data_IF_120427895598
#
_entry.id   IF_120427895598
#
_cell.length_a   1.000
_cell.length_b   1.000
_cell.length_c   1.000
_cell.angle_alpha   90.00
_cell.angle_beta   90.00
_cell.angle_gamma   90.00
#
_symmetry.space_group_name_H-M   'P 1'
#
loop_
_entity.id
_entity.type
_entity.pdbx_description
1 polymer ?
#
# COMPACT_ATOMS: atom_id res chain seq x y z
N UNK A 1 1.75 22.14 -13.98
CA UNK A 1 2.70 21.65 -12.94
C UNK A 1 2.78 20.24 -13.58
N UNK A 2 3.76 20.07 -14.48
CA UNK A 2 4.58 18.33 -14.68
C UNK A 2 4.79 17.59 -13.45
N UNK A 3 3.13 16.83 -13.06
CA UNK A 3 3.93 15.50 -11.95
C UNK A 3 4.95 14.62 -12.09
N UNK A 4 5.79 14.84 -11.92
CA UNK A 4 6.91 13.74 -12.29
C UNK A 4 6.67 12.74 -11.08
N UNK A 5 6.81 12.02 -12.34
CA UNK A 5 6.37 10.39 -11.83
C UNK A 5 7.86 9.48 -11.70
N UNK A 6 8.31 8.62 -10.19
CA UNK A 6 9.32 8.79 -9.89
C UNK A 6 8.94 7.25 -9.73
N UNK A 7 10.19 6.06 -10.61
CA UNK A 7 9.97 4.29 -10.75
C UNK A 7 10.30 4.26 -9.12
N UNK A 8 9.99 3.84 -8.35
CA UNK A 8 10.09 3.07 -7.09
C UNK A 8 10.47 1.45 -7.00
N UNK A 9 10.41 0.87 -5.73
CA UNK A 9 11.08 -0.19 -5.49
C UNK A 9 10.74 -0.57 -4.33
N UNK A 10 9.70 -1.77 -3.84
CA UNK A 10 9.19 -1.81 -2.51
C UNK A 10 9.15 -3.23 -2.68
N UNK A 11 9.04 -4.01 -0.95
CA UNK A 11 8.99 -5.77 -1.41
C UNK A 11 7.76 -5.46 -0.56
N UNK A 12 6.59 -6.57 -1.28
CA UNK A 12 5.06 -6.49 -1.27
C UNK A 12 5.44 -6.88 0.45
N UNK A 13 4.57 -6.93 1.33
CA UNK A 13 4.51 -7.17 2.55
C UNK A 13 3.85 -8.61 3.21
N UNK A 14 3.03 -8.88 2.09
CA UNK A 14 2.18 -10.43 2.16
C UNK A 14 3.14 -11.47 1.46
N UNK A 15 3.82 -11.42 0.65
CA UNK A 15 4.45 -12.12 -0.58
C UNK A 15 5.77 -12.12 -0.47
N UNK A 16 6.23 -10.95 0.26
CA UNK A 16 7.95 -11.23 0.31
C UNK A 16 8.22 -10.89 -0.61
N UNK A 17 7.62 -10.43 -2.35
CA UNK A 17 8.12 -10.23 -3.26
C UNK A 17 8.86 -8.70 -3.44
N UNK A 18 9.82 -8.79 -4.25
CA UNK A 18 9.88 -7.50 -4.86
C UNK A 18 9.40 -6.87 -5.99
N UNK A 19 8.86 -5.88 -5.72
CA UNK A 19 8.07 -4.76 -6.57
C UNK A 19 8.53 -3.73 -6.85
N UNK A 20 8.02 -3.05 -8.88
CA UNK A 20 8.63 -2.22 -8.92
C UNK A 20 7.37 -0.85 -9.27
N UNK A 21 7.18 0.24 -9.22
CA UNK A 21 6.15 0.73 -9.21
C UNK A 21 6.47 2.39 -9.49
N UNK A 22 5.49 2.97 -10.31
CA UNK A 22 5.68 4.09 -10.81
C UNK A 22 4.56 4.93 -10.04
N UNK A 23 5.15 6.17 -9.11
CA UNK A 23 4.62 6.99 -8.47
C UNK A 23 4.92 8.26 -8.11
N UNK A 24 4.33 9.29 -7.63
CA UNK A 24 4.30 10.74 -7.34
C UNK A 24 5.49 11.10 -6.88
N UNK A 25 6.53 11.87 -7.51
CA UNK A 25 8.24 12.37 -6.81
C UNK A 25 7.74 12.39 -5.33
N UNK A 26 8.83 12.09 -4.22
CA UNK A 26 9.17 12.82 -3.20
C UNK A 26 8.11 12.10 -1.93
N UNK A 27 7.85 10.39 -2.62
CA UNK A 27 6.92 9.34 -1.69
C UNK A 27 7.82 8.65 -1.10
N UNK A 28 7.80 8.06 0.25
CA UNK A 28 8.32 7.65 0.95
C UNK A 28 7.55 6.05 1.67
N UNK A 29 5.90 6.08 1.23
CA UNK A 29 5.44 4.66 1.85
C UNK A 29 4.55 4.68 0.74
N UNK A 30 4.27 3.67 0.79
CA UNK A 30 2.67 2.66 -0.49
C UNK A 30 2.14 2.31 0.91
N UNK A 31 0.20 2.33 0.54
CA UNK A 31 -0.61 1.02 1.40
C UNK A 31 -0.85 0.02 -0.04
N UNK A 32 -0.51 -1.18 0.59
CA UNK A 32 -0.80 -2.49 0.08
C UNK A 32 -2.16 -3.05 0.64
N UNK A 33 -3.14 -3.78 0.01
CA UNK A 33 -3.70 -4.58 0.19
C UNK A 33 -3.35 -5.90 -0.20
N UNK A 34 -3.98 -6.77 0.23
CA UNK A 34 -3.69 -8.46 0.21
C UNK A 34 -4.81 -9.22 -1.20
N UNK A 35 -4.80 -8.92 -1.99
CA UNK A 35 -5.83 -9.99 -3.04
C UNK A 35 -6.08 -10.99 -1.74
N UNK A 36 -7.29 -11.57 -2.78
CA UNK A 36 -7.82 -12.76 -2.51
C UNK A 36 -7.52 -14.23 -2.14
N UNK A 37 -5.82 -14.01 -3.31
CA UNK A 37 -5.08 -15.19 -2.90
C UNK A 37 -4.07 -14.65 -2.32
N UNK A 38 -2.85 -15.23 -1.41
CA UNK A 38 -1.74 -14.44 -1.42
C UNK A 38 -0.70 -13.92 -2.87
N UNK A 39 -1.33 -13.04 -2.99
CA UNK A 39 -0.53 -12.50 -4.23
C UNK A 39 -0.63 -11.07 -4.19
N UNK A 40 0.55 -10.47 -4.59
CA UNK A 40 0.57 -9.06 -4.64
C UNK A 40 -0.22 -8.20 -5.13
N UNK A 41 -1.08 -7.50 -3.70
CA UNK A 41 -2.30 -6.48 -4.59
C UNK A 41 -1.90 -5.42 -5.40
N UNK A 42 -2.51 -4.90 -5.31
CA UNK A 42 -2.70 -3.19 -6.01
C UNK A 42 -2.53 -2.18 -4.89
N UNK A 43 -1.39 -1.27 -5.38
CA UNK A 43 -1.17 -0.04 -4.98
C UNK A 43 -2.13 0.77 -4.74
N UNK A 44 -2.27 1.22 -3.66
CA UNK A 44 -3.96 1.98 -3.20
C UNK A 44 -3.14 3.75 -3.32
N UNK A 45 -2.30 3.97 -2.54
CA UNK A 45 -1.68 5.11 -2.34
C UNK A 45 -0.58 5.58 -1.67
N UNK A 46 -0.15 6.61 -2.15
CA UNK A 46 1.30 6.96 -1.56
C UNK A 46 1.19 8.12 -0.50
N UNK A 47 2.08 7.98 0.36
CA UNK A 47 2.84 8.78 1.49
C UNK A 47 3.86 9.26 1.63
N UNK A 48 4.06 10.23 2.28
CA UNK A 48 5.51 11.25 2.45
C UNK A 48 5.79 10.43 3.79
N UNK A 49 5.14 10.09 4.68
CA UNK A 49 5.63 9.74 6.08
C UNK A 49 5.28 8.40 6.92
N UNK A 50 5.39 8.17 7.95
CA UNK A 50 5.06 6.72 8.25
C UNK A 50 3.77 6.97 9.11
N UNK A 51 3.36 8.22 9.43
CA UNK A 51 2.56 8.50 10.42
C UNK A 51 1.06 8.12 9.39
N UNK A 52 1.16 9.06 8.50
CA UNK A 52 0.12 9.12 7.61
C UNK A 52 -0.15 7.78 6.43
N UNK A 53 0.56 7.24 6.68
CA UNK A 53 0.50 5.57 5.71
C UNK A 53 0.03 5.00 7.10
N UNK A 54 0.21 4.85 7.96
CA UNK A 54 -0.14 4.08 9.66
C UNK A 54 -1.64 4.66 9.61
N UNK A 55 -2.23 5.81 9.69
CA UNK A 55 -3.53 6.21 9.62
C UNK A 55 -4.36 5.96 8.41
N UNK A 56 -3.76 5.62 7.59
CA UNK A 56 -4.65 5.21 6.39
C UNK A 56 -4.45 4.04 5.97
N UNK A 57 -3.97 3.00 6.84
CA UNK A 57 -4.12 1.68 7.00
C UNK A 57 -5.41 1.42 8.04
N UNK A 58 -5.69 2.16 9.45
CA UNK A 58 -6.23 2.26 10.12
C UNK A 58 -7.66 2.90 9.97
N UNK A 59 -7.72 3.39 8.76
CA UNK A 59 -8.55 4.16 8.28
C UNK A 59 -9.41 3.27 7.55
N UNK A 60 -8.76 2.41 6.62
CA UNK A 60 -9.30 1.66 5.70
C UNK A 60 -9.89 0.56 6.32
N UNK A 61 -8.89 0.03 7.50
CA UNK A 61 -9.70 -1.08 8.32
C UNK A 61 -11.00 -1.09 8.48
N UNK A 62 -10.81 0.47 8.81
CA UNK A 62 -12.50 0.64 9.74
C UNK A 62 -13.53 1.04 9.03
N UNK A 63 -13.30 1.42 7.37
CA UNK A 63 -13.57 1.29 6.50
C UNK A 63 -14.47 0.06 6.25
N UNK A 64 -13.88 -0.95 6.09
CA UNK A 64 -13.58 -2.11 5.46
C UNK A 64 -14.29 -3.33 6.50
N UNK A 65 -14.46 -3.09 8.09
CA UNK A 65 -14.88 -3.51 9.26
C UNK A 65 -16.61 -3.26 8.91
N UNK A 66 -16.86 -2.21 8.18
CA UNK A 66 -18.02 -2.02 8.26
C UNK A 66 -19.00 -2.47 7.47
N UNK A 67 -18.30 -3.68 6.13
CA UNK A 67 -18.58 -4.31 5.02
C UNK A 67 -18.33 -5.27 5.07
N UNK A 68 -17.26 -5.63 5.93
CA UNK A 68 -16.74 -7.43 5.84
C UNK A 68 -18.21 -8.43 6.69
N UNK A 69 -18.02 -9.28 5.90
CA UNK A 69 -19.00 -10.28 6.03
C UNK A 69 -18.00 -11.52 7.27
N UNK A 70 -18.88 -12.00 8.29
CA UNK A 70 -18.47 -12.23 9.69
C UNK A 70 -17.27 -13.92 8.92
N UNK A 71 -16.98 -13.82 7.63
CA UNK A 71 -15.99 -14.84 7.24
C UNK A 71 -15.02 -14.40 6.17
N UNK A 72 -15.22 -12.98 6.01
CA UNK A 72 -14.19 -12.28 4.92
C UNK A 72 -12.76 -11.41 5.54
N UNK A 73 -11.98 -12.43 5.31
CA UNK A 73 -10.85 -11.76 5.88
C UNK A 73 -9.87 -10.72 4.99
N UNK A 74 -9.50 -9.41 5.79
CA UNK A 74 -9.28 -8.48 5.00
C UNK A 74 -7.67 -8.09 5.45
N UNK A 75 -6.97 -7.60 4.61
CA UNK A 75 -5.55 -7.37 5.02
C UNK A 75 -5.18 -6.03 4.37
N UNK A 76 -4.58 -5.19 4.66
CA UNK A 76 -4.03 -4.45 4.05
C UNK A 76 -2.82 -3.57 5.54
N UNK A 77 -2.07 -2.78 4.57
CA UNK A 77 -0.54 -2.06 5.75
C UNK A 77 0.20 -1.54 4.73
N UNK A 78 1.15 -0.90 4.97
CA UNK A 78 2.11 -0.11 4.22
C UNK A 78 3.72 -0.65 4.27
N UNK A 79 4.12 -0.54 3.08
CA UNK A 79 4.95 -0.49 2.31
C UNK A 79 6.38 0.31 2.90
N UNK A 80 7.36 0.44 2.59
CA UNK A 80 8.79 1.44 2.54
C UNK A 80 8.76 1.38 1.05
N UNK A 81 8.82 2.44 0.27
CA UNK A 81 9.64 2.81 -1.31
C UNK A 81 10.47 3.43 -0.99
N UNK A 82 11.76 2.76 -1.66
CA UNK A 82 13.11 2.76 -2.19
C UNK A 82 13.29 3.67 -3.60
N UNK A 83 14.19 4.29 -3.89
CA UNK A 83 14.78 4.90 -5.62
C UNK A 83 14.63 3.60 -5.90
N UNK A 84 14.11 3.69 -7.20
CA UNK A 84 15.05 2.49 -8.42
C UNK A 84 15.90 2.32 -8.93
#
# INVERSE_FOLDING_TARGET
MSSMTTTYRYTDPFTGTPQTIDGPDGKAYLLVERGEEVRVGDPLEFYNDHDSAREAVMARLTEKARSLQDYEEYYVTHATLRGA
#
